data_IF_166244000468
#
_entry.id   IF_166244000468
#
_cell.length_a   1.000
_cell.length_b   1.000
_cell.length_c   1.000
_cell.angle_alpha   90.00
_cell.angle_beta   90.00
_cell.angle_gamma   90.00
#
_symmetry.space_group_name_H-M   'P 1'
#
loop_
_entity.id
_entity.type
_entity.pdbx_description
1 polymer ?
#
# COMPACT_ATOMS: atom_id res chain seq x y z
N UNK A 1 6.23 -4.71 -3.90
CA UNK A 1 7.59 -4.14 -3.50
C UNK A 1 8.33 -5.35 -3.04
N UNK A 2 7.45 -5.96 -1.78
CA UNK A 2 8.28 -7.18 -1.10
C UNK A 2 8.39 -8.18 -1.98
N UNK A 3 7.90 -8.86 -2.81
CA UNK A 3 7.79 -9.50 -3.72
C UNK A 3 9.33 -9.62 -4.85
N UNK A 4 9.36 -8.78 -5.12
CA UNK A 4 10.34 -8.31 -6.19
C UNK A 4 11.93 -8.80 -4.87
N UNK A 5 11.60 -8.01 -4.03
CA UNK A 5 13.13 -8.08 -2.74
C UNK A 5 12.84 -9.35 -2.67
N UNK A 6 11.66 -10.43 -1.89
CA UNK A 6 12.35 -12.07 -1.84
C UNK A 6 12.78 -12.70 -3.27
N UNK A 7 12.20 -12.44 -4.28
CA UNK A 7 12.92 -12.75 -6.11
C UNK A 7 14.67 -12.39 -5.58
N UNK A 8 15.20 -10.92 -5.46
CA UNK A 8 16.36 -10.98 -5.49
C UNK A 8 17.25 -11.26 -4.61
N UNK A 9 16.69 -12.77 -3.41
CA UNK A 9 16.75 -12.96 -1.98
C UNK A 9 17.19 -14.15 -2.67
N UNK A 10 16.20 -14.58 -3.88
CA UNK A 10 15.56 -16.25 -3.84
C UNK A 10 17.18 -17.02 -5.43
N UNK A 11 16.98 -15.55 -6.26
CA UNK A 11 18.60 -15.62 -6.96
C UNK A 11 19.88 -15.34 -7.22
N UNK A 12 20.00 -14.81 -5.37
CA UNK A 12 21.34 -15.21 -4.82
C UNK A 12 21.50 -16.46 -4.16
N UNK A 13 23.45 -16.78 -4.68
CA UNK A 13 23.97 -17.93 -4.39
C UNK A 13 23.64 -18.06 -2.57
N UNK A 14 23.76 -19.12 -2.26
CA UNK A 14 23.87 -19.63 -0.69
C UNK A 14 22.84 -19.52 0.07
N UNK A 15 22.86 -19.36 1.83
CA UNK A 15 21.56 -19.31 2.51
C UNK A 15 20.72 -18.39 2.21
N UNK A 16 20.87 -17.14 1.47
CA UNK A 16 19.99 -16.08 1.26
C UNK A 16 19.46 -16.79 0.24
N UNK A 17 19.84 -17.53 -0.75
CA UNK A 17 18.87 -18.30 -1.96
C UNK A 17 17.71 -18.86 -1.06
N UNK A 18 18.14 -19.80 -0.26
CA UNK A 18 17.00 -20.35 0.44
C UNK A 18 15.94 -19.69 1.45
N UNK A 19 16.08 -18.59 2.23
CA UNK A 19 15.61 -17.92 2.93
C UNK A 19 14.25 -17.05 1.75
N UNK A 20 14.55 -16.87 0.05
CA UNK A 20 14.39 -16.00 -0.70
C UNK A 20 12.81 -16.64 -1.08
N UNK A 21 13.12 -17.98 -1.17
CA UNK A 21 12.01 -19.04 -1.99
C UNK A 21 11.57 -19.44 -0.99
N UNK A 22 11.27 -19.38 0.42
CA UNK A 22 10.65 -19.81 1.25
C UNK A 22 9.31 -18.75 1.40
N UNK A 23 10.52 -17.17 1.73
CA UNK A 23 9.25 -16.43 1.28
C UNK A 23 8.22 -16.26 -0.15
N UNK A 24 8.93 -16.75 -0.56
CA UNK A 24 7.83 -16.76 -2.08
C UNK A 24 7.11 -17.57 -1.88
N UNK A 25 7.39 -18.83 -1.36
CA UNK A 25 6.22 -19.98 -1.34
C UNK A 25 5.07 -19.41 -0.04
N UNK A 26 5.71 -19.03 0.89
CA UNK A 26 4.68 -18.83 1.85
C UNK A 26 3.69 -17.29 1.36
N UNK A 27 4.55 -16.78 0.21
CA UNK A 27 3.55 -15.39 -0.25
C UNK A 27 2.46 -15.93 -1.68
N UNK A 28 3.20 -17.03 -2.32
CA UNK A 28 2.13 -17.91 -3.27
C UNK A 28 0.75 -18.27 -2.46
N UNK A 29 0.98 -19.16 -1.27
CA UNK A 29 -0.01 -18.99 -0.10
C UNK A 29 -0.84 -18.18 0.49
N UNK A 30 -0.57 -17.05 0.24
CA UNK A 30 -1.15 -16.08 0.82
C UNK A 30 -1.86 -15.22 -0.22
N UNK A 31 -1.51 -15.34 -1.10
CA UNK A 31 -2.23 -14.80 -2.86
C UNK A 31 -2.87 -15.91 -2.69
N UNK A 32 -3.07 -17.46 -2.97
CA UNK A 32 -4.15 -18.47 -3.22
C UNK A 32 -5.15 -18.15 -2.29
N UNK A 33 -5.13 -18.34 -0.89
CA UNK A 33 -5.95 -18.24 0.21
C UNK A 33 -6.88 -17.16 -0.01
N UNK A 34 -6.24 -16.00 -0.45
CA UNK A 34 -6.62 -14.53 -0.49
C UNK A 34 -7.68 -14.62 -1.56
N UNK A 35 -7.30 -15.25 -2.65
CA UNK A 35 -8.44 -14.93 -4.13
C UNK A 35 -9.44 -16.04 -4.17
N UNK A 36 -8.74 -17.77 -3.09
CA UNK A 36 -10.22 -18.21 -2.99
C UNK A 36 -11.19 -17.40 -2.11
N UNK A 37 -10.60 -16.55 -1.02
CA UNK A 37 -11.64 -15.77 -0.27
C UNK A 37 -12.61 -14.67 -1.20
N UNK A 38 -12.01 -14.17 -1.92
CA UNK A 38 -12.59 -13.55 -2.86
C UNK A 38 -12.94 -13.68 -3.81
N UNK A 39 -13.31 -14.74 -4.32
CA UNK A 39 -13.82 -15.64 -5.33
C UNK A 39 -15.02 -16.61 -4.67
N UNK A 40 -15.20 -16.49 -2.99
CA UNK A 40 -16.30 -16.70 -2.45
C UNK A 40 -16.48 -18.11 -2.03
N UNK A 41 -14.97 -18.78 -2.33
CA UNK A 41 -14.58 -20.63 -2.02
C UNK A 41 -14.39 -20.45 -0.21
N UNK A 42 -13.97 -19.16 0.60
CA UNK A 42 -13.37 -19.20 1.76
C UNK A 42 -13.91 -17.99 2.18
N UNK A 43 -14.73 -18.50 3.50
CA UNK A 43 -15.06 -17.68 4.99
C UNK A 43 -14.02 -17.16 5.30
N UNK A 44 -14.40 -15.45 6.07
CA UNK A 44 -13.48 -14.62 6.39
C UNK A 44 -12.50 -15.54 7.39
N UNK A 45 -13.45 -16.14 8.14
CA UNK A 45 -12.63 -17.24 9.81
C UNK A 45 -12.17 -18.29 9.01
N UNK A 46 -12.18 -18.75 8.23
CA UNK A 46 -11.52 -19.93 7.35
C UNK A 46 -10.44 -19.52 6.50
N UNK A 47 -10.33 -18.29 6.48
CA UNK A 47 -9.15 -17.16 5.38
C UNK A 47 -8.21 -17.03 7.12
N UNK A 48 -8.81 -16.97 7.90
CA UNK A 48 -7.81 -16.00 9.51
C UNK A 48 -6.99 -17.71 9.80
N UNK A 49 -7.83 -18.83 9.59
CA UNK A 49 -7.14 -19.95 10.32
C UNK A 49 -6.37 -20.29 9.43
N UNK A 50 -6.67 -20.65 7.82
CA UNK A 50 -5.73 -20.98 7.11
C UNK A 50 -4.43 -20.23 7.08
N UNK A 51 -4.85 -19.36 6.96
CA UNK A 51 -3.24 -17.94 7.35
C UNK A 51 -2.42 -18.40 8.67
N UNK A 52 -3.02 -18.60 9.57
CA UNK A 52 -2.36 -18.55 10.86
C UNK A 52 -1.06 -19.11 11.08
N UNK A 53 -1.25 -20.66 10.41
CA UNK A 53 0.05 -21.10 10.61
C UNK A 53 1.19 -20.54 9.15
N UNK A 54 0.42 -19.83 7.96
CA UNK A 54 1.36 -19.38 7.07
C UNK A 54 1.87 -17.55 7.54
N UNK A 55 1.11 -17.20 8.19
CA UNK A 55 1.52 -16.31 9.40
C UNK A 55 3.19 -16.79 10.21
N UNK A 56 3.06 -17.55 11.25
CA UNK A 56 3.99 -17.92 12.13
C UNK A 56 4.85 -18.48 11.17
N UNK A 57 5.30 -19.15 10.46
CA UNK A 57 6.01 -19.82 9.27
C UNK A 57 7.14 -18.79 8.89
N UNK A 58 6.23 -17.41 7.71
CA UNK A 58 6.40 -16.62 7.51
C UNK A 58 7.10 -15.65 8.42
N UNK A 59 7.00 -15.40 9.65
CA UNK A 59 7.51 -14.31 10.31
C UNK A 59 8.62 -14.88 11.17
N UNK A 60 8.37 -16.13 11.36
CA UNK A 60 9.94 -16.86 11.81
C UNK A 60 11.13 -17.05 10.80
N UNK A 61 10.60 -17.72 9.21
CA UNK A 61 11.26 -17.36 8.04
C UNK A 61 12.36 -15.58 8.55
N UNK A 62 11.48 -14.34 8.64
CA UNK A 62 11.88 -13.17 8.63
C UNK A 62 13.13 -13.07 10.01
N UNK A 63 12.63 -13.72 10.93
CA UNK A 63 13.36 -13.67 11.98
C UNK A 63 14.29 -14.35 12.22
N UNK A 64 14.61 -15.27 11.75
CA UNK A 64 15.98 -16.15 11.21
C UNK A 64 16.78 -15.30 10.42
N UNK A 65 16.04 -14.47 9.22
CA UNK A 65 16.93 -14.36 8.11
C UNK A 65 17.37 -12.38 8.85
N UNK A 66 16.57 -12.41 9.89
CA UNK A 66 17.46 -11.26 10.57
C UNK A 66 18.47 -11.42 11.06
N UNK A 67 18.58 -12.22 11.75
CA UNK A 67 19.41 -13.19 12.63
C UNK A 67 21.01 -13.82 11.93
N UNK A 68 20.69 -13.70 10.80
CA UNK A 68 21.24 -14.61 9.67
C UNK A 68 23.02 -14.00 9.66
N UNK A 69 22.91 -12.39 9.71
CA UNK A 69 23.85 -11.63 9.12
C UNK A 69 24.19 -12.01 8.13
N UNK A 70 23.83 -11.81 7.10
CA UNK A 70 23.70 -11.83 5.72
C UNK A 70 23.69 -10.96 5.03
N UNK A 71 24.54 -9.96 4.84
CA UNK A 71 24.50 -8.92 3.71
C UNK A 71 23.24 -8.57 2.91
N UNK A 72 22.47 -7.19 3.19
CA UNK A 72 21.34 -6.70 2.45
C UNK A 72 20.34 -7.81 2.46
N UNK A 73 20.07 -8.69 3.37
CA UNK A 73 19.22 -9.69 3.43
C UNK A 73 18.72 -9.60 4.86
N UNK A 74 19.51 -9.16 5.86
CA UNK A 74 19.32 -9.43 6.95
C UNK A 74 18.59 -8.16 7.83
N UNK A 75 19.26 -6.67 7.31
CA UNK A 75 18.74 -5.66 7.46
C UNK A 75 17.45 -5.26 6.55
N UNK A 76 17.24 -5.39 5.46
CA UNK A 76 16.18 -5.62 4.89
C UNK A 76 14.78 -6.44 5.53
N UNK A 77 14.93 -7.63 6.03
CA UNK A 77 14.54 -8.63 6.85
C UNK A 77 13.89 -7.56 8.42
N UNK A 78 14.93 -7.26 8.98
CA UNK A 78 14.51 -6.39 10.14
C UNK A 78 13.60 -4.96 9.59
N UNK A 79 13.82 -4.38 8.46
CA UNK A 79 12.90 -3.15 8.21
C UNK A 79 11.68 -4.26 7.63
N UNK A 80 11.23 -4.94 7.63
CA UNK A 80 9.79 -5.61 6.99
C UNK A 80 9.23 -6.50 8.62
N UNK A 81 9.79 -6.73 9.34
CA UNK A 81 9.33 -7.14 10.56
C UNK A 81 9.19 -5.78 11.57
N UNK A 82 9.61 -4.67 11.50
CA UNK A 82 9.50 -3.25 12.03
C UNK A 82 7.97 -2.98 11.58
N UNK A 83 7.14 -3.62 10.19
CA UNK A 83 6.13 -3.36 10.09
C UNK A 83 5.04 -4.45 10.13
N UNK A 84 5.39 -5.90 10.93
CA UNK A 84 4.81 -7.20 11.00
C UNK A 84 3.10 -6.84 10.86
N UNK A 85 2.40 -6.02 11.65
CA UNK A 85 0.95 -6.00 12.16
C UNK A 85 0.20 -5.36 10.86
N UNK A 86 1.12 -4.47 10.06
CA UNK A 86 0.73 -4.08 8.79
C UNK A 86 0.95 -5.15 7.57
N UNK A 87 1.41 -6.22 7.22
CA UNK A 87 1.38 -7.51 6.57
C UNK A 87 0.30 -7.83 7.23
N UNK A 88 -0.45 -8.18 8.02
CA UNK A 88 -1.55 -9.04 8.07
C UNK A 88 -2.84 -8.10 8.24
N UNK A 89 -2.95 -6.70 8.38
CA UNK A 89 -4.02 -6.53 8.43
C UNK A 89 -5.48 -6.81 7.46
N UNK A 90 -5.84 -6.61 6.53
CA UNK A 90 -5.99 -7.68 5.27
C UNK A 90 -6.74 -8.91 5.21
N UNK A 91 -6.34 -9.74 6.61
CA UNK A 91 -6.64 -11.00 7.45
C UNK A 91 -7.88 -10.63 8.52
N UNK A 92 -8.16 -9.30 8.75
CA UNK A 92 -9.09 -8.93 9.80
C UNK A 92 -9.80 -7.88 9.28
N UNK A 93 -9.88 -6.83 8.54
CA UNK A 93 -10.27 -5.79 8.38
C UNK A 93 -10.58 -6.00 6.82
N UNK A 94 -12.07 -6.12 6.59
CA UNK A 94 -12.74 -5.73 5.02
C UNK A 94 -12.24 -5.19 4.08
N UNK A 95 -12.09 -4.57 3.19
CA UNK A 95 -12.05 -3.75 2.27
C UNK A 95 -10.12 -3.23 1.82
N UNK A 96 -9.56 -3.97 2.65
CA UNK A 96 -7.81 -4.08 3.25
C UNK A 96 -7.21 -5.07 2.09
N UNK A 97 -6.90 -5.14 0.84
CA UNK A 97 -5.73 -6.07 0.43
C UNK A 97 -4.34 -6.34 0.55
N UNK A 98 -4.10 -7.62 0.67
CA UNK A 98 -2.47 -7.93 1.01
C UNK A 98 -1.80 -7.30 -0.07
N UNK A 99 -1.83 -6.34 -0.82
CA UNK A 99 -1.12 -5.08 -1.28
C UNK A 99 -1.24 -3.79 -1.75
N UNK A 100 -0.30 -3.24 -2.26
CA UNK A 100 -0.23 -1.91 -1.73
C UNK A 100 -0.69 -1.37 -3.16
N UNK A 101 -1.67 -1.82 -3.98
CA UNK A 101 -1.77 -1.65 -4.98
C UNK A 101 -3.05 -0.09 -5.20
N UNK A 102 -3.96 -0.28 -4.06
CA UNK A 102 -4.89 0.83 -3.92
C UNK A 102 -4.15 2.25 -3.39
N UNK A 103 -3.42 2.26 -2.42
CA UNK A 103 -2.33 3.53 -2.46
C UNK A 103 -1.30 3.79 -3.37
N UNK A 104 -0.77 2.89 -4.04
CA UNK A 104 -0.12 3.33 -4.69
C UNK A 104 -0.82 3.87 -6.24
N UNK A 105 -1.93 3.26 -6.62
CA UNK A 105 -2.91 4.12 -7.47
C UNK A 105 -3.26 5.42 -7.20
N UNK A 106 -3.52 5.56 -5.86
CA UNK A 106 -4.11 6.93 -5.16
C UNK A 106 -2.86 7.82 -5.02
N UNK A 107 -1.60 7.52 -4.80
CA UNK A 107 -0.87 8.29 -5.12
C UNK A 107 0.08 8.65 -6.81
N UNK A 108 -0.43 7.88 -7.66
CA UNK A 108 0.39 7.76 -8.93
C UNK A 108 -0.06 8.46 -9.93
N UNK A 109 -1.21 9.76 -9.54
CA UNK A 109 -1.35 10.86 -10.31
C UNK A 109 -0.66 12.13 -9.78
N UNK A 110 -0.71 12.47 -8.83
CA UNK A 110 0.66 12.63 -8.35
C UNK A 110 2.29 12.75 -8.15
N UNK A 111 2.44 11.70 -8.62
CA UNK A 111 4.18 11.35 -8.60
C UNK A 111 4.02 11.59 -9.84
N UNK A 112 3.18 11.27 -11.08
CA UNK A 112 3.30 11.60 -12.55
C UNK A 112 3.25 13.18 -13.12
N UNK A 113 2.13 13.72 -11.69
CA UNK A 113 2.36 15.49 -12.79
C UNK A 113 3.71 16.22 -11.46
N UNK A 114 4.19 15.80 -10.33
CA UNK A 114 5.30 16.43 -10.07
C UNK A 114 6.56 15.79 -10.73
N UNK A 115 6.72 14.65 -11.74
CA UNK A 115 7.61 14.22 -12.90
C UNK A 115 7.66 15.03 -13.58
N UNK A 116 6.29 15.34 -14.65
CA UNK A 116 6.13 15.99 -15.60
C UNK A 116 6.32 17.64 -15.10
N UNK A 117 6.11 17.71 -14.24
CA UNK A 117 6.09 19.59 -13.83
C UNK A 117 7.76 20.31 -13.37
N UNK A 118 8.53 18.97 -13.10
CA UNK A 118 10.02 18.91 -12.00
C UNK A 118 9.06 19.52 -10.48
N UNK A 119 8.02 19.09 -10.38
CA UNK A 119 7.75 19.89 -9.14
C UNK A 119 7.61 21.06 -8.92
N UNK A 120 7.49 21.60 -7.79
CA UNK A 120 7.78 23.04 -7.33
C UNK A 120 8.76 23.26 -6.24
N UNK A 121 9.13 24.51 -6.31
CA UNK A 121 10.67 25.22 -5.38
C UNK A 121 10.51 26.14 -4.71
N UNK A 122 9.01 25.94 -4.19
CA UNK A 122 8.89 26.71 -3.10
C UNK A 122 7.34 26.14 -2.11
N UNK A 123 7.53 26.77 -0.94
CA UNK A 123 6.27 26.36 0.18
C UNK A 123 5.03 26.54 -0.45
N UNK A 124 4.79 27.95 -1.82
CA UNK A 124 3.93 28.37 -1.64
C UNK A 124 3.01 27.17 -2.72
N UNK A 125 3.91 27.05 -3.61
CA UNK A 125 3.57 25.70 -4.50
C UNK A 125 3.63 24.21 -4.22
N UNK A 126 4.29 23.86 -2.97
CA UNK A 126 4.00 22.93 -2.43
C UNK A 126 2.98 22.25 -1.87
N UNK A 127 2.61 23.77 -1.12
CA UNK A 127 1.06 23.86 -0.34
C UNK A 127 -0.20 24.09 -1.46
N UNK A 128 0.23 24.70 -2.53
CA UNK A 128 -1.10 24.56 -3.61
C UNK A 128 -0.95 23.18 -4.34
N UNK A 129 -0.39 22.47 -4.51
CA UNK A 129 -0.11 20.92 -4.93
C UNK A 129 -0.59 19.63 -4.29
N UNK A 130 -0.41 20.11 -2.65
CA UNK A 130 -0.72 19.12 -1.98
C UNK A 130 -2.25 19.16 -1.69
N UNK A 131 -3.06 20.66 -1.30
CA UNK A 131 -4.47 20.93 -1.83
C UNK A 131 -5.13 20.36 -2.77
N UNK A 132 -5.08 21.21 -3.93
CA UNK A 132 -5.40 20.84 -4.98
C UNK A 132 -5.36 19.17 -5.25
N UNK A 133 -4.27 18.74 -5.15
CA UNK A 133 -4.15 16.71 -5.00
C UNK A 133 -4.88 16.13 -4.10
N UNK A 134 -5.14 16.81 -3.28
CA UNK A 134 -6.42 16.54 -1.86
C UNK A 134 -7.68 16.52 -2.30
N UNK A 135 -8.20 17.83 -2.74
CA UNK A 135 -9.16 18.01 -3.42
C UNK A 135 -9.64 16.97 -4.79
N UNK A 136 -8.86 17.01 -5.58
CA UNK A 136 -9.03 16.42 -6.69
C UNK A 136 -9.29 14.91 -6.24
N UNK A 137 -8.35 13.87 -5.48
CA UNK A 137 -8.61 12.89 -5.18
C UNK A 137 -9.68 12.46 -4.19
N UNK A 138 -10.59 13.77 -3.46
CA UNK A 138 -11.64 13.10 -2.86
C UNK A 138 -12.80 13.52 -3.75
N UNK A 139 -12.82 14.26 -4.33
CA UNK A 139 -14.12 15.05 -5.27
C UNK A 139 -14.04 13.67 -6.52
N UNK A 140 -12.73 12.73 -6.93
CA UNK A 140 -13.25 11.67 -7.87
C UNK A 140 -13.62 10.43 -7.15
N UNK A 141 -13.22 10.20 -5.70
CA UNK A 141 -13.73 8.64 -4.75
C UNK A 141 -15.24 8.89 -4.77
N UNK A 142 -15.54 10.37 -4.74
CA UNK A 142 -16.64 10.74 -4.44
C UNK A 142 -17.89 10.34 -5.91
N UNK A 143 -17.33 10.54 -6.92
CA UNK A 143 -18.07 10.46 -8.23
C UNK A 143 -18.18 12.01 -8.40
N UNK A 144 -17.33 12.85 -7.84
CA UNK A 144 -18.06 14.33 -8.00
C UNK A 144 -16.96 15.21 -9.19
N UNK A 145 -17.50 15.70 -10.28
CA UNK A 145 -16.72 17.10 -10.95
C UNK A 145 -15.86 17.49 -10.42
N UNK A 146 -14.27 17.42 -10.32
CA UNK A 146 -13.43 18.05 -9.73
C UNK A 146 -13.67 19.84 -10.11
N UNK A 147 -13.74 19.53 -11.50
CA UNK A 147 -13.16 21.26 -12.06
C UNK A 147 -15.22 22.01 -11.32
N UNK A 148 -15.93 21.63 -11.59
CA UNK A 148 -17.52 22.00 -11.03
C UNK A 148 -16.80 22.38 -9.55
N UNK A 149 -16.42 21.40 -9.14
CA UNK A 149 -16.12 21.80 -6.88
C UNK A 149 -15.21 22.58 -6.76
N UNK A 150 -13.88 23.13 -7.71
CA UNK A 150 -13.26 23.78 -7.96
C UNK A 150 -13.36 25.40 -7.76
N UNK A 151 -14.63 25.35 -9.17
CA UNK A 151 -14.98 26.68 -9.48
C UNK A 151 -16.17 27.20 -8.50
N UNK A 152 -17.00 26.03 -8.18
CA UNK A 152 -18.27 26.69 -6.84
C UNK A 152 -17.13 26.90 -5.42
N UNK A 153 -16.40 26.62 -4.95
CA UNK A 153 -15.39 27.10 -4.19
C UNK A 153 -15.15 28.24 -4.43
N UNK A 154 -14.57 28.70 -5.86
CA UNK A 154 -14.12 29.58 -5.68
C UNK A 154 -14.80 31.12 -5.86
N UNK A 155 -15.82 30.91 -6.85
CA UNK A 155 -17.26 31.48 -6.87
C UNK A 155 -17.97 32.01 -4.97
N UNK A 156 -17.64 30.96 -4.49
CA UNK A 156 -18.34 31.04 -3.20
C UNK A 156 -17.63 31.97 -2.22
N UNK A 157 -16.14 31.47 -2.10
CA UNK A 157 -15.32 32.61 -1.65
C UNK A 157 -15.37 33.77 -2.32
N UNK A 158 -15.32 34.33 -3.35
CA UNK A 158 -15.52 35.86 -3.73
C UNK A 158 -16.50 36.57 -3.50
N UNK A 159 -17.65 35.66 -3.27
CA UNK A 159 -19.21 35.79 -2.83
C UNK A 159 -19.17 36.55 -1.38
N UNK A 160 -18.44 35.76 -0.39
CA UNK A 160 -18.11 35.88 0.77
C UNK A 160 -19.08 34.93 1.43
N UNK A 161 -19.77 33.63 0.52
CA UNK A 161 -20.04 32.39 0.77
C UNK A 161 -19.63 31.54 1.59
N UNK A 162 -20.89 30.18 1.95
CA UNK A 162 -19.70 29.05 2.46
C UNK A 162 -20.07 28.40 1.30
N UNK A 163 -18.79 27.66 0.98
CA UNK A 163 -18.54 26.72 -0.24
C UNK A 163 -18.54 25.25 0.43
N UNK A 164 -19.21 24.75 -1.51
CA UNK A 164 -19.34 23.63 -1.37
C UNK A 164 -18.38 22.44 -0.56
N UNK A 165 -19.09 21.56 0.38
CA UNK A 165 -18.14 20.52 1.08
C UNK A 165 -17.60 19.42 0.87
N UNK A 166 -16.60 19.39 0.81
CA UNK A 166 -15.53 18.27 0.32
C UNK A 166 -15.72 16.99 0.95
N UNK A 167 -15.99 16.74 1.72
CA UNK A 167 -16.60 15.67 2.72
C UNK A 167 -17.95 16.15 3.17
N UNK A 168 -18.75 15.07 3.36
CA UNK A 168 -19.66 14.74 3.69
C UNK A 168 -20.00 15.00 4.88
N UNK A 169 -21.54 15.47 5.90
CA UNK A 169 -21.75 15.92 7.18
C UNK A 169 -21.68 14.28 7.90
#
# INVERSE_FOLDING_TARGET
HLLRKFISFAERDGPAARFGRDLLAYTALVFEYWHGFKDGALTRDELEAWLRPVRAAFEHTLEAAALADIPRLSGACVDILAHRDALWTFVLHDGVEPTNNHAERALRAFVLWRKRSFGSQSDRGERFAERVMTVAHTARKQGRAVLAFLVGSIEAHMAGQVGPRLIGA
#
